data_IF_350397248355
#
_entry.id   IF_350397248355
#
_cell.length_a   1.000
_cell.length_b   1.000
_cell.length_c   1.000
_cell.angle_alpha   90.00
_cell.angle_beta   90.00
_cell.angle_gamma   90.00
#
_symmetry.space_group_name_H-M   'P 1'
#
loop_
_entity.id
_entity.type
_entity.pdbx_description
1 polymer ?
#
# COMPACT_ATOMS: atom_id res chain seq x y z
N UNK A 1 11.57 -3.43 1.49
CA UNK A 1 11.84 -2.23 0.41
C UNK A 1 13.02 -2.31 -0.26
N UNK A 2 13.88 -3.70 -0.06
CA UNK A 2 15.69 -3.28 -0.39
C UNK A 2 15.30 -3.63 -2.15
N UNK A 3 14.47 -4.48 -2.43
CA UNK A 3 14.28 -4.75 -4.32
C UNK A 3 13.54 -3.84 -5.23
N UNK A 4 12.86 -2.86 -4.38
CA UNK A 4 11.91 -2.23 -5.21
C UNK A 4 12.83 -1.65 -6.61
N UNK A 5 13.64 -1.39 -6.46
CA UNK A 5 14.39 -1.08 -7.63
C UNK A 5 14.83 -2.09 -9.01
N UNK A 6 14.82 -3.51 -8.39
CA UNK A 6 14.66 -4.53 -9.07
C UNK A 6 12.94 -5.07 -9.85
N UNK A 7 11.99 -4.55 -8.87
CA UNK A 7 10.68 -4.64 -8.95
C UNK A 7 10.43 -3.90 -10.13
N UNK A 8 11.22 -2.40 -10.38
CA UNK A 8 10.77 -1.78 -10.77
C UNK A 8 11.24 -2.04 -12.82
N UNK A 9 12.64 -2.48 -12.58
CA UNK A 9 13.01 -2.85 -13.61
C UNK A 9 12.26 -4.69 -14.37
N UNK A 10 11.76 -5.50 -13.62
CA UNK A 10 10.67 -6.50 -13.74
C UNK A 10 9.42 -5.68 -14.39
N UNK A 11 9.40 -4.79 -13.51
CA UNK A 11 8.01 -4.58 -14.40
C UNK A 11 7.79 -3.68 -15.78
N UNK A 12 8.80 -2.95 -16.34
CA UNK A 12 9.44 -2.43 -17.26
C UNK A 12 10.18 -3.29 -18.43
N UNK A 13 10.65 -4.41 -18.33
CA UNK A 13 10.64 -5.92 -19.01
C UNK A 13 9.64 -6.71 -19.47
N UNK A 14 8.46 -6.41 -18.58
CA UNK A 14 7.34 -7.05 -18.51
C UNK A 14 5.80 -6.19 -19.20
N UNK A 15 6.17 -4.81 -19.77
CA UNK A 15 5.17 -4.00 -19.39
C UNK A 15 3.42 -4.32 -19.68
N UNK A 16 3.12 -5.74 -20.34
CA UNK A 16 1.57 -6.07 -20.55
C UNK A 16 1.10 -6.80 -19.43
N UNK A 17 2.47 -7.23 -18.67
CA UNK A 17 2.13 -7.43 -16.88
C UNK A 17 1.21 -7.24 -16.08
N UNK A 18 0.56 -7.12 -15.55
CA UNK A 18 0.11 -6.35 -13.87
C UNK A 18 0.66 -6.89 -13.09
N UNK A 19 1.31 -6.25 -12.42
CA UNK A 19 2.24 -6.76 -10.96
C UNK A 19 2.03 -5.99 -9.63
N UNK A 20 1.05 -6.61 -8.61
CA UNK A 20 1.26 -6.44 -7.67
C UNK A 20 2.03 -6.66 -6.56
N UNK A 21 2.45 -5.13 -6.64
CA UNK A 21 3.15 -4.78 -5.52
C UNK A 21 2.60 -5.14 -3.75
N UNK A 22 2.47 -6.04 -2.85
CA UNK A 22 2.17 -6.68 -1.75
C UNK A 22 2.94 -5.79 -0.76
N UNK A 23 2.16 -5.75 0.38
CA UNK A 23 2.33 -4.98 1.91
C UNK A 23 3.42 -3.65 1.38
N UNK A 24 2.70 -2.71 0.68
CA UNK A 24 3.11 -1.59 0.80
C UNK A 24 4.88 -1.54 0.48
N UNK A 25 5.73 -2.39 -0.45
CA UNK A 25 7.37 -2.68 0.07
C UNK A 25 7.15 -3.11 0.90
N UNK A 26 6.53 -3.58 1.98
CA UNK A 26 7.32 -3.85 3.47
C UNK A 26 8.22 -2.48 3.80
N UNK A 27 7.28 -1.49 3.94
CA UNK A 27 8.25 -0.46 4.66
C UNK A 27 8.79 -0.74 6.18
N UNK A 28 9.76 -1.84 6.10
CA UNK A 28 10.05 -2.14 7.76
C UNK A 28 11.10 -0.87 8.87
N UNK A 29 12.25 -0.14 8.31
CA UNK A 29 12.52 0.91 8.70
C UNK A 29 11.95 2.32 9.08
N UNK A 30 11.04 2.57 9.93
CA UNK A 30 10.04 3.51 10.21
C UNK A 30 10.79 4.92 10.32
N UNK A 31 11.79 4.82 10.67
CA UNK A 31 12.77 5.72 10.98
C UNK A 31 12.78 7.18 9.15
N UNK A 32 13.06 7.76 9.78
CA UNK A 32 12.84 9.35 8.45
C UNK A 32 13.88 9.34 7.28
N UNK A 33 15.03 8.09 7.54
CA UNK A 33 15.73 8.01 6.35
C UNK A 33 15.55 6.81 5.81
N UNK A 34 14.88 5.33 6.41
CA UNK A 34 14.37 4.68 6.15
C UNK A 34 13.24 4.81 5.47
N UNK A 35 12.30 5.38 5.71
CA UNK A 35 11.03 6.23 5.45
C UNK A 35 11.63 7.07 3.87
N UNK A 36 12.64 7.30 3.85
CA UNK A 36 12.93 8.36 2.95
C UNK A 36 13.66 7.25 1.38
N UNK A 37 14.69 6.15 1.77
CA UNK A 37 14.89 5.55 0.51
C UNK A 37 13.89 4.46 0.38
N UNK A 38 12.74 3.91 1.20
CA UNK A 38 11.68 3.28 0.96
C UNK A 38 10.76 4.48 -0.27
N UNK A 39 10.51 5.79 -0.02
CA UNK A 39 10.15 6.20 -1.00
C UNK A 39 10.34 6.43 -2.09
N UNK A 40 11.67 6.78 -2.36
CA UNK A 40 12.45 7.08 -3.64
C UNK A 40 12.26 5.28 -4.24
N UNK A 41 12.62 4.23 -3.98
CA UNK A 41 12.09 3.20 -5.04
C UNK A 41 10.48 3.00 -4.89
N UNK A 42 9.63 3.67 -4.16
CA UNK A 42 7.89 3.76 -4.63
C UNK A 42 8.06 4.70 -5.56
N UNK A 43 8.91 5.30 -5.43
CA UNK A 43 8.43 6.64 -6.58
C UNK A 43 9.45 5.80 -8.68
N UNK A 44 10.33 5.35 -8.07
CA UNK A 44 10.74 4.47 -9.17
C UNK A 44 9.88 3.77 -9.71
N UNK A 45 9.08 2.49 -8.78
CA UNK A 45 8.51 1.55 -9.18
C UNK A 45 7.12 2.24 -9.62
N UNK A 46 6.67 3.59 -9.23
CA UNK A 46 5.18 4.12 -10.00
C UNK A 46 5.88 5.07 -11.41
N UNK A 47 6.87 5.11 -11.53
CA UNK A 47 6.97 4.99 -12.95
C UNK A 47 6.21 3.85 -14.11
N UNK A 48 6.40 2.60 -13.56
CA UNK A 48 5.96 1.96 -14.22
C UNK A 48 4.56 1.61 -14.51
N UNK A 49 3.43 1.57 -15.61
CA UNK A 49 1.94 2.13 -15.33
C UNK A 49 1.28 0.81 -14.98
N UNK A 50 1.83 -0.49 -14.96
CA UNK A 50 1.77 -1.99 -15.18
C UNK A 50 1.87 -2.39 -14.02
N UNK A 51 2.12 -1.86 -12.58
CA UNK A 51 2.46 -1.69 -11.51
C UNK A 51 1.21 -1.24 -10.67
N UNK A 52 0.65 -1.98 -9.73
CA UNK A 52 -0.54 -1.19 -8.58
C UNK A 52 -0.08 -1.88 -7.12
N UNK A 53 -0.43 -1.16 -6.24
CA UNK A 53 -0.13 -1.81 -4.87
C UNK A 53 -1.21 -2.13 -4.18
N UNK A 54 -0.73 -2.92 -3.24
CA UNK A 54 -1.67 -3.53 -2.13
C UNK A 54 -1.27 -2.70 -0.69
N UNK A 55 -1.89 -1.86 -0.25
CA UNK A 55 -1.79 -1.57 1.16
C UNK A 55 -2.38 -2.45 2.42
N UNK A 56 -1.71 -3.26 3.05
CA UNK A 56 -1.49 -3.56 3.87
C UNK A 56 -0.20 -4.30 4.57
N UNK A 57 -0.26 -5.31 5.23
CA UNK A 57 0.59 -5.61 6.28
C UNK A 57 2.04 -4.79 6.46
N UNK A 58 1.12 -2.90 7.00
CA UNK A 58 2.30 -2.17 7.08
C UNK A 58 2.41 -2.05 8.76
N UNK A 59 1.87 -2.96 9.65
CA UNK A 59 1.56 -2.80 11.11
C UNK A 59 3.21 -2.98 11.51
N UNK A 60 3.25 -2.84 12.72
CA UNK A 60 4.74 -2.17 13.37
C UNK A 60 4.98 -3.65 14.16
N UNK A 61 5.34 -4.28 14.36
CA UNK A 61 6.16 -5.51 15.61
C UNK A 61 5.83 -4.77 16.74
N UNK A 62 5.17 -5.72 17.58
CA UNK A 62 5.61 -4.65 19.11
C UNK A 62 4.86 -3.83 19.37
N UNK A 63 4.10 -2.83 18.27
CA UNK A 63 2.99 -1.91 17.96
C UNK A 63 1.61 -2.61 18.12
N UNK A 64 1.12 -1.40 18.77
CA UNK A 64 -0.71 -1.77 18.20
C UNK A 64 -0.96 -0.70 17.27
N UNK A 65 -1.31 -1.20 16.08
CA UNK A 65 -1.93 -0.64 14.44
C UNK A 65 -2.29 0.55 14.99
N UNK A 66 -2.31 1.77 14.78
CA UNK A 66 -3.06 2.56 14.87
C UNK A 66 -2.85 3.75 13.99
N UNK A 67 -3.75 4.53 13.78
CA UNK A 67 -3.92 5.46 12.55
C UNK A 67 -3.05 6.70 12.71
N UNK A 68 -2.33 6.93 13.81
CA UNK A 68 -1.88 7.96 13.99
C UNK A 68 0.18 7.13 13.22
N UNK A 69 0.57 5.82 13.51
CA UNK A 69 1.18 5.27 12.88
C UNK A 69 1.22 5.24 11.50
N UNK A 70 0.55 4.68 10.78
CA UNK A 70 0.29 4.46 9.52
C UNK A 70 0.15 5.39 8.46
N UNK A 71 -1.05 6.26 8.73
CA UNK A 71 -0.92 7.38 8.24
C UNK A 71 -0.26 7.99 7.74
N UNK A 72 0.91 8.18 7.33
CA UNK A 72 2.34 8.82 6.95
C UNK A 72 2.41 7.66 5.49
N UNK A 73 2.50 6.61 5.98
CA UNK A 73 2.76 4.95 5.04
C UNK A 73 1.77 5.69 3.71
N UNK A 74 0.31 5.26 4.34
CA UNK A 74 -0.72 5.29 3.72
C UNK A 74 -1.44 6.42 2.22
N UNK A 75 -0.46 7.52 3.11
CA UNK A 75 -0.73 8.97 2.32
C UNK A 75 0.22 9.18 1.44
N UNK A 76 1.64 8.54 1.41
CA UNK A 76 2.71 8.66 0.62
C UNK A 76 2.48 7.63 -0.40
N UNK A 77 1.88 5.99 -0.41
CA UNK A 77 1.81 5.62 -1.38
C UNK A 77 0.39 5.65 -2.28
N UNK A 78 -0.66 6.20 -1.68
CA UNK A 78 -1.64 6.86 -2.29
C UNK A 78 -1.30 8.18 -3.50
N UNK A 79 -0.27 9.04 -2.72
CA UNK A 79 0.19 10.17 -3.71
C UNK A 79 1.07 9.58 -4.67
N UNK A 80 1.50 8.46 -4.67
CA UNK A 80 2.72 8.62 -5.55
C UNK A 80 2.37 7.33 -6.50
N UNK A 81 1.08 6.41 -6.37
CA UNK A 81 0.82 5.68 -6.74
C UNK A 81 -0.61 6.51 -7.89
N UNK A 82 -1.58 7.29 -7.42
CA UNK A 82 -2.66 7.34 -7.21
C UNK A 82 -3.40 6.86 -6.73
N UNK A 83 -4.75 7.24 -6.94
CA UNK A 83 -6.25 6.23 -6.11
C UNK A 83 -6.63 4.90 -6.94
N UNK A 84 -6.44 4.96 -8.21
CA UNK A 84 -6.59 3.92 -9.14
C UNK A 84 -5.72 2.73 -9.44
N UNK A 85 -4.48 2.91 -8.64
CA UNK A 85 -3.58 1.96 -8.73
C UNK A 85 -3.09 1.19 -7.23
N UNK A 86 -4.46 2.02 -6.44
CA UNK A 86 -4.07 1.34 -5.12
C UNK A 86 -4.94 0.51 -4.73
N UNK A 87 -5.22 -0.56 -3.48
CA UNK A 87 -6.15 -1.09 -2.58
C UNK A 87 -5.84 -1.82 -1.49
N UNK A 88 -6.63 -1.66 -0.50
CA UNK A 88 -6.50 -1.98 0.61
C UNK A 88 -7.03 -3.31 0.69
N UNK A 89 -6.13 -4.01 1.63
CA UNK A 89 -5.93 -5.51 2.57
C UNK A 89 -5.70 -5.52 3.88
N UNK A 90 -6.07 -6.56 4.61
CA UNK A 90 -6.04 -6.59 5.99
C UNK A 90 -4.83 -7.37 6.39
N UNK A 91 -4.39 -7.97 5.56
CA UNK A 91 -2.97 -9.10 5.85
C UNK A 91 -3.84 -10.19 6.85
N UNK A 92 -5.09 -10.68 7.28
CA UNK A 92 -5.21 -11.44 8.31
C UNK A 92 -5.07 -12.90 7.49
N UNK A 93 -4.48 -13.89 8.40
CA UNK A 93 -4.77 -13.79 9.67
C UNK A 93 -3.20 -13.06 10.39
N UNK A 94 -2.28 -12.88 9.11
CA UNK A 94 -0.75 -11.82 10.05
C UNK A 94 -1.09 -11.36 10.94
N UNK A 95 -1.76 -9.88 10.49
CA UNK A 95 -1.90 -8.39 11.13
C UNK A 95 -2.80 -8.71 12.45
N UNK A 96 -3.32 -9.96 13.00
CA UNK A 96 -4.00 -10.19 13.81
C UNK A 96 -3.11 -10.05 15.36
N UNK A 97 -1.56 -10.27 15.01
CA UNK A 97 -0.63 -9.33 15.89
C UNK A 97 -0.42 -8.36 16.43
N UNK A 98 -1.28 -7.35 15.48
CA UNK A 98 -1.00 -6.17 15.65
C UNK A 98 -2.57 -5.61 15.84
N UNK A 99 -3.55 -5.90 15.53
CA UNK A 99 -5.09 -5.84 15.51
C UNK A 99 -5.67 -6.08 15.22
N UNK A 100 -6.81 -6.33 15.28
CA UNK A 100 -8.57 -7.00 14.53
C UNK A 100 -8.52 -6.36 13.15
N UNK A 101 -9.29 -7.27 12.76
CA UNK A 101 -9.60 -7.15 11.16
C UNK A 101 -10.55 -5.38 11.19
N UNK A 102 -11.10 -5.18 12.20
CA UNK A 102 -11.93 -4.24 11.97
C UNK A 102 -11.20 -2.67 12.19
N UNK A 103 -9.98 -2.72 13.60
CA UNK A 103 -9.46 -2.02 13.56
C UNK A 103 -8.55 -1.43 12.60
N UNK A 104 -7.84 -2.51 11.73
CA UNK A 104 -7.16 -2.16 10.45
C UNK A 104 -7.88 -1.58 9.35
N UNK A 105 -9.44 -1.96 9.21
CA UNK A 105 -10.17 -1.23 8.27
C UNK A 105 -10.69 0.30 8.40
N UNK A 106 -11.17 0.11 9.88
CA UNK A 106 -11.63 1.17 10.55
C UNK A 106 -10.15 2.46 10.67
N UNK A 107 -9.25 2.25 10.73
CA UNK A 107 -8.08 2.86 10.74
C UNK A 107 -7.86 3.58 9.12
N UNK A 108 -8.22 2.73 7.90
CA UNK A 108 -7.94 2.99 6.53
C UNK A 108 -9.18 3.92 6.25
N UNK A 109 -10.62 3.43 7.06
CA UNK A 109 -11.77 4.40 6.63
C UNK A 109 -11.21 6.11 7.63
N UNK A 110 -10.48 6.26 8.08
CA UNK A 110 -10.23 7.32 9.01
C UNK A 110 -9.03 7.64 8.55
N UNK A 111 -8.10 6.91 7.96
CA UNK A 111 -7.20 7.54 6.89
C UNK A 111 -7.49 8.85 5.42
N UNK A 112 -8.31 8.05 5.45
CA UNK A 112 -8.86 8.90 3.93
C UNK A 112 -10.46 9.30 4.18
N UNK A 113 -10.74 9.53 5.52
CA UNK A 113 -11.91 10.31 5.73
C UNK A 113 -12.20 11.90 4.68
N UNK A 114 -10.93 12.75 4.15
CA UNK A 114 -11.01 13.81 2.99
C UNK A 114 -10.78 13.11 1.89
N UNK A 115 -11.01 11.97 1.38
CA UNK A 115 -11.16 11.27 -0.03
C UNK A 115 -12.50 11.45 -0.22
N UNK A 116 -12.65 11.16 -2.07
CA UNK A 116 -14.43 11.41 -2.53
C UNK A 116 -14.92 9.76 -1.75
N UNK A 117 -15.97 9.86 -2.03
CA UNK A 117 -16.95 8.84 -1.60
C UNK A 117 -15.93 7.93 -2.99
N UNK A 118 -16.15 7.99 -4.54
CA UNK A 118 -15.67 7.18 -5.53
C UNK A 118 -14.15 6.96 -5.25
N UNK A 119 -13.00 7.72 -4.71
CA UNK A 119 -11.99 6.99 -4.60
C UNK A 119 -11.94 6.24 -3.45
N UNK A 120 -12.35 6.38 -2.27
CA UNK A 120 -12.89 5.67 -1.32
C UNK A 120 -13.31 4.17 -2.09
N UNK A 121 -14.30 4.44 -2.65
CA UNK A 121 -15.26 2.80 -3.51
C UNK A 121 -14.02 2.33 -4.31
N UNK A 122 -12.49 3.16 -4.86
CA UNK A 122 -11.73 2.43 -5.92
C UNK A 122 -11.09 2.07 -4.99
N UNK A 123 -10.25 2.39 -3.62
CA UNK A 123 -9.31 2.11 -2.64
C UNK A 123 -9.93 0.56 -1.92
N UNK A 124 -11.13 0.16 -1.67
CA UNK A 124 -11.79 -0.43 -0.97
C UNK A 124 -12.20 -1.80 -1.25
N UNK A 125 -13.00 -1.23 -2.53
CA UNK A 125 -13.35 -2.66 -3.57
C UNK A 125 -12.70 -2.47 -4.94
N UNK A 126 -13.14 -1.28 -5.85
CA UNK A 126 -13.27 -0.95 -7.25
C UNK A 126 -11.89 -1.57 -7.78
N UNK A 127 -10.53 -1.14 -7.53
CA UNK A 127 -9.14 -1.85 -7.73
C UNK A 127 -9.05 -3.10 -7.77
N UNK A 128 -9.51 -3.32 -6.35
CA UNK A 128 -9.26 -4.99 -6.45
C UNK A 128 -10.44 -5.53 -7.35
N UNK A 129 -11.56 -4.99 -7.54
CA UNK A 129 -12.24 -6.40 -8.11
C UNK A 129 -11.78 -6.24 -9.75
N UNK A 130 -11.26 -4.89 -10.64
CA UNK A 130 -10.50 -4.64 -11.33
C UNK A 130 -9.31 -5.73 -11.44
N UNK A 131 -8.67 -5.66 -11.05
CA UNK A 131 -7.46 -6.33 -10.99
C UNK A 131 -7.37 -7.84 -11.07
N UNK A 132 -8.17 -8.27 -9.91
CA UNK A 132 -8.57 -9.67 -9.88
C UNK A 132 -9.37 -10.31 -10.51
N UNK A 133 -10.28 -9.76 -11.26
CA UNK A 133 -11.64 -10.27 -11.52
C UNK A 133 -12.35 -10.67 -11.59
N UNK A 134 -12.73 -9.93 -10.13
CA UNK A 134 -14.06 -10.50 -9.28
C UNK A 134 -15.50 -9.95 -9.80
#
# INVERSE_FOLDING_TARGET
YWHLGEAAALARDFPDTTIVLNHAGVPEDRSTSGLSVWRAGMVELAEQPNVKVKISGIGEAGHAWSVARQRGVVRDIIRIFGVGRCMFASNFPVDRLVGSFATIFNGFLEITDDLSDSDRRQLFHGNAAETYRL
#
